data_IF_441179045582
#
_entry.id   IF_441179045582
#
_cell.length_a   1.000
_cell.length_b   1.000
_cell.length_c   1.000
_cell.angle_alpha   90.00
_cell.angle_beta   90.00
_cell.angle_gamma   90.00
#
_symmetry.space_group_name_H-M   'P 1'
#
loop_
_entity.id
_entity.type
_entity.pdbx_description
1 polymer ?
#
# COMPACT_ATOMS: atom_id res chain seq x y z
N UNK A 1 13.97 2.64 13.31
CA UNK A 1 12.70 2.04 13.80
C UNK A 1 12.91 0.47 13.42
N UNK A 2 12.85 0.05 12.84
CA UNK A 2 13.08 -1.56 12.35
C UNK A 2 14.12 -2.18 12.65
N UNK A 3 15.73 -1.50 12.81
CA UNK A 3 16.55 -2.19 13.71
C UNK A 3 16.99 -2.34 15.20
N UNK A 4 15.87 -1.33 15.53
CA UNK A 4 15.28 -1.44 17.38
C UNK A 4 14.03 -2.48 17.34
N UNK A 5 12.98 -2.37 16.48
CA UNK A 5 12.47 -3.82 16.42
C UNK A 5 12.95 -4.97 16.82
N UNK A 6 14.18 -5.43 15.51
CA UNK A 6 14.36 -6.06 15.59
C UNK A 6 15.72 -6.60 16.96
N UNK A 7 16.44 -5.46 16.97
CA UNK A 7 17.21 -5.88 18.44
C UNK A 7 15.79 -6.29 19.74
N UNK A 8 15.55 -5.44 19.84
CA UNK A 8 13.59 -6.10 20.97
C UNK A 8 13.69 -7.30 21.01
N UNK A 9 13.47 -7.94 19.43
CA UNK A 9 13.12 -9.38 19.38
C UNK A 9 14.28 -10.50 19.31
N UNK A 10 15.54 -10.05 19.42
CA UNK A 10 16.52 -10.56 19.11
C UNK A 10 16.55 -11.59 17.79
N UNK A 11 16.71 -10.51 16.73
CA UNK A 11 16.44 -11.13 15.49
C UNK A 11 17.36 -9.72 14.65
N UNK A 12 18.15 -10.25 13.81
CA UNK A 12 18.81 -9.46 12.74
C UNK A 12 17.53 -9.06 11.46
N UNK A 13 17.90 -7.44 11.01
CA UNK A 13 16.61 -6.98 9.99
C UNK A 13 17.44 -7.36 9.10
N UNK A 14 17.30 -7.79 8.25
CA UNK A 14 17.90 -7.93 7.08
C UNK A 14 16.99 -6.89 5.88
N UNK A 15 17.08 -5.79 5.04
CA UNK A 15 16.57 -4.57 4.70
C UNK A 15 16.67 -5.17 2.57
N UNK A 16 15.48 -5.56 2.21
CA UNK A 16 15.80 -5.36 0.70
C UNK A 16 14.92 -3.87 0.61
N UNK A 17 15.32 -3.41 -0.23
CA UNK A 17 15.04 -1.81 -0.99
C UNK A 17 14.72 -2.51 -2.44
N UNK A 18 13.25 -2.12 -2.82
CA UNK A 18 12.55 -2.67 -3.92
C UNK A 18 11.78 -1.33 -4.18
N UNK A 19 11.75 -0.86 -5.61
CA UNK A 19 11.49 0.46 -6.40
C UNK A 19 9.94 -0.43 -6.86
N UNK A 20 8.75 0.58 -5.93
CA UNK A 20 7.02 -0.14 -6.51
C UNK A 20 7.15 -0.11 -7.74
N UNK A 21 7.90 0.76 -8.28
CA UNK A 21 7.73 0.99 -9.96
C UNK A 21 7.80 -0.04 -10.75
N UNK A 22 8.22 -0.68 -10.12
CA UNK A 22 9.10 -2.17 -11.05
C UNK A 22 7.35 -3.31 -10.42
N UNK A 23 6.90 -3.49 -9.90
CA UNK A 23 5.99 -3.88 -9.59
C UNK A 23 4.72 -3.78 -10.36
N UNK A 24 4.46 -2.74 -11.44
CA UNK A 24 3.36 -2.47 -12.51
C UNK A 24 3.61 -2.83 -14.04
N UNK A 25 5.10 -3.70 -13.80
CA UNK A 25 5.08 -4.61 -14.83
C UNK A 25 4.38 -6.11 -14.53
N UNK A 26 3.93 -6.89 -15.70
CA UNK A 26 3.36 -8.25 -15.14
C UNK A 26 4.91 -9.13 -14.44
N UNK A 27 4.08 -10.02 -14.00
CA UNK A 27 4.87 -11.16 -13.10
C UNK A 27 6.08 -10.05 -11.83
N UNK A 28 6.66 -9.31 -12.04
CA UNK A 28 7.44 -8.67 -11.26
C UNK A 28 7.23 -8.81 -9.34
N UNK A 29 5.97 -8.81 -9.35
CA UNK A 29 5.89 -9.05 -8.10
C UNK A 29 6.55 -10.61 -7.41
N UNK A 30 6.93 -11.38 -8.31
CA UNK A 30 8.10 -12.34 -7.71
C UNK A 30 9.13 -12.46 -7.15
N UNK A 31 9.41 -10.89 -7.57
CA UNK A 31 10.57 -10.59 -6.42
C UNK A 31 10.57 -10.48 -5.03
N UNK A 32 9.11 -10.20 -4.90
CA UNK A 32 8.44 -10.49 -2.81
C UNK A 32 8.77 -12.11 -2.78
N UNK A 33 8.94 -12.83 -3.70
CA UNK A 33 9.14 -14.31 -3.02
C UNK A 33 9.92 -14.47 -2.08
N UNK A 34 10.16 -14.82 -0.87
CA UNK A 34 10.84 -15.61 0.25
C UNK A 34 11.35 -14.25 1.14
N UNK A 35 10.33 -13.11 1.22
CA UNK A 35 10.42 -11.88 2.12
C UNK A 35 9.10 -12.49 3.13
N UNK A 36 10.11 -12.48 4.66
CA UNK A 36 9.39 -12.62 5.79
C UNK A 36 8.19 -11.56 6.14
N UNK A 37 8.10 -10.10 5.37
CA UNK A 37 7.51 -8.44 5.71
C UNK A 37 7.51 -8.29 4.58
N UNK A 38 6.65 -6.88 4.09
CA UNK A 38 6.57 -6.07 2.98
C UNK A 38 6.08 -4.93 4.40
N UNK A 39 7.02 -3.66 4.36
CA UNK A 39 6.84 -2.42 4.85
C UNK A 39 6.72 -1.46 3.11
N UNK A 40 5.74 -0.79 3.33
CA UNK A 40 5.39 0.42 2.33
C UNK A 40 5.31 1.48 3.03
N UNK A 41 6.09 2.58 2.70
CA UNK A 41 6.53 3.90 3.24
C UNK A 41 5.43 4.74 2.74
N UNK A 42 5.59 5.66 3.37
CA UNK A 42 4.83 7.15 3.04
C UNK A 42 5.57 7.29 1.35
N UNK A 43 4.61 8.10 0.62
CA UNK A 43 5.18 8.41 -0.61
C UNK A 43 3.95 9.85 -0.80
N UNK A 44 3.72 10.28 -2.00
CA UNK A 44 3.40 11.61 -2.87
C UNK A 44 3.71 11.69 -4.38
N UNK A 45 2.44 12.24 -4.80
CA UNK A 45 2.18 11.65 -6.21
C UNK A 45 1.81 9.84 -6.78
N UNK A 46 1.03 9.68 -7.99
CA UNK A 46 0.87 8.72 -8.36
C UNK A 46 1.48 7.97 -8.90
N UNK A 47 2.97 8.26 -9.03
CA UNK A 47 3.75 6.89 -9.82
C UNK A 47 3.89 6.06 -8.62
N UNK A 48 3.88 4.80 -9.12
CA UNK A 48 4.41 3.60 -8.12
C UNK A 48 3.59 3.46 -7.29
N UNK A 49 2.15 3.98 -7.38
CA UNK A 49 0.74 3.43 -6.68
C UNK A 49 0.23 1.80 -7.14
N UNK A 50 0.22 1.88 -7.91
CA UNK A 50 0.03 0.70 -8.49
C UNK A 50 0.95 -0.53 -8.33
N UNK A 51 1.77 -0.49 -8.20
CA UNK A 51 2.89 -1.19 -7.78
C UNK A 51 3.29 -1.56 -6.44
N UNK A 52 2.53 -0.40 -5.40
CA UNK A 52 2.53 -0.67 -3.96
C UNK A 52 0.73 -1.39 -3.75
N UNK A 53 0.02 -1.38 -4.26
CA UNK A 53 -1.62 -2.09 -4.45
C UNK A 53 -0.96 -3.88 -5.18
N UNK A 54 -0.21 -3.55 -5.83
CA UNK A 54 0.29 -5.20 -6.74
C UNK A 54 1.02 -5.79 -5.23
N UNK A 55 1.99 -5.15 -4.02
CA UNK A 55 2.37 -5.68 -3.04
C UNK A 55 1.44 -6.22 -2.17
N UNK A 56 0.57 -5.30 -2.28
CA UNK A 56 -0.53 -5.05 -0.82
C UNK A 56 -1.17 -6.65 -1.25
N UNK A 57 -1.39 -6.79 -2.56
CA UNK A 57 -1.90 -8.07 -3.07
C UNK A 57 -1.54 -9.20 -2.45
N UNK A 58 -0.17 -9.30 -3.50
CA UNK A 58 0.84 -10.17 -2.49
C UNK A 58 0.72 -10.75 -1.28
N UNK A 59 0.80 -9.57 -0.19
CA UNK A 59 1.28 -9.71 1.07
C UNK A 59 -0.05 -10.68 1.73
N UNK A 60 -1.41 -9.77 0.81
CA UNK A 60 -2.32 -10.19 1.34
C UNK A 60 -3.25 -12.02 0.72
N UNK A 61 -2.82 -12.27 -0.53
CA UNK A 61 -2.92 -13.89 -1.06
C UNK A 61 -1.71 -14.65 -1.35
N UNK A 62 -0.50 -14.33 -0.20
CA UNK A 62 0.60 -15.05 0.25
C UNK A 62 0.65 -14.89 1.62
N UNK A 63 -0.21 -14.44 2.40
CA UNK A 63 0.32 -14.70 3.96
C UNK A 63 0.95 -13.88 4.56
N UNK A 64 1.95 -12.92 3.99
CA UNK A 64 3.26 -11.93 4.24
C UNK A 64 2.48 -11.17 5.38
N UNK A 65 2.94 -10.52 6.03
CA UNK A 65 2.47 -9.45 6.84
C UNK A 65 3.18 -7.97 5.87
N UNK A 66 2.24 -7.35 5.84
CA UNK A 66 2.54 -6.20 5.25
C UNK A 66 2.09 -4.85 6.43
N UNK A 67 3.10 -3.75 5.96
CA UNK A 67 2.96 -2.35 7.02
C UNK A 67 2.70 -1.91 6.10
N UNK A 68 1.78 -0.97 6.02
CA UNK A 68 1.80 0.13 5.31
C UNK A 68 1.52 1.69 6.06
N UNK A 69 2.44 2.40 5.80
CA UNK A 69 2.68 3.62 6.66
C UNK A 69 1.86 5.04 5.34
N UNK A 70 1.16 5.37 6.18
CA UNK A 70 0.16 6.64 5.23
C UNK A 70 -0.30 6.07 3.90
N UNK A 71 0.52 6.80 2.73
CA UNK A 71 0.23 6.42 1.34
C UNK A 71 0.38 4.83 1.34
N UNK A 72 1.20 4.14 2.07
CA UNK A 72 1.00 2.67 2.31
C UNK A 72 -0.35 1.70 2.58
N UNK A 73 -0.85 2.73 3.82
CA UNK A 73 -1.89 2.42 4.17
C UNK A 73 -2.92 2.56 3.14
N UNK A 74 -3.05 3.51 2.36
CA UNK A 74 -4.08 3.99 1.55
C UNK A 74 -4.08 2.77 0.20
N UNK A 75 -3.10 2.66 -0.29
CA UNK A 75 -2.95 1.28 -1.38
C UNK A 75 -3.12 -0.18 -0.66
N UNK A 76 -3.05 -0.08 0.65
CA UNK A 76 -3.66 -1.50 0.99
C UNK A 76 -5.51 -1.19 0.75
N UNK A 77 -6.21 0.01 1.52
CA UNK A 77 -7.39 0.29 1.68
C UNK A 77 -8.03 0.06 0.13
N UNK A 78 -7.46 0.48 -0.64
CA UNK A 78 -7.91 0.41 -2.25
C UNK A 78 -7.57 -0.97 -2.77
N UNK A 79 -6.42 -1.59 -2.70
CA UNK A 79 -6.65 -2.88 -3.01
C UNK A 79 -7.74 -4.25 -2.49
N UNK A 80 -7.79 -4.14 -0.87
CA UNK A 80 -9.39 -3.89 -0.56
C UNK A 80 -10.32 -4.03 -1.01
N UNK A 81 -10.23 -3.16 -1.35
CA UNK A 81 -11.94 -2.34 -1.87
C UNK A 81 -12.00 -2.93 -3.40
N UNK A 82 -10.90 -3.24 -3.93
CA UNK A 82 -11.00 -4.35 -5.43
C UNK A 82 -11.35 -4.85 -5.29
N UNK A 83 -10.75 -5.82 -4.39
CA UNK A 83 -10.64 -7.23 -4.67
C UNK A 83 -11.50 -7.92 -3.43
N UNK A 84 -11.60 -7.45 -2.37
CA UNK A 84 -12.28 -8.14 -1.17
C UNK A 84 -14.22 -7.99 -1.17
N UNK A 85 -14.34 -5.95 -1.18
CA UNK A 85 -15.50 -5.49 -1.42
C UNK A 85 -16.13 -5.56 -2.96
N UNK A 86 -15.31 -5.41 -3.52
CA UNK A 86 -16.15 -5.85 -5.60
C UNK A 86 -15.88 -4.05 -5.68
N UNK A 87 -15.41 -2.78 -5.11
CA UNK A 87 -15.34 -2.12 -5.72
C UNK A 87 -14.38 -2.18 -7.01
N UNK A 88 -14.33 -2.03 -8.35
CA UNK A 88 -13.35 -2.85 -8.89
C UNK A 88 -12.56 -1.14 -9.41
N UNK A 89 -13.32 0.13 -8.97
CA UNK A 89 -12.34 0.99 -9.61
C UNK A 89 -12.40 1.98 -8.51
N UNK A 90 -12.18 1.78 -7.43
CA UNK A 90 -11.84 1.79 -5.96
C UNK A 90 -10.82 2.89 -6.08
N UNK A 91 -10.30 4.44 -5.80
CA UNK A 91 -9.44 5.05 -5.87
C UNK A 91 -9.22 5.93 -5.40
N UNK A 92 -8.21 6.97 -5.32
CA UNK A 92 -7.91 8.28 -4.45
C UNK A 92 -8.26 9.24 -4.98
N UNK A 93 -8.84 10.41 -4.55
CA UNK A 93 -9.33 11.31 -5.42
C UNK A 93 -7.83 12.27 -5.23
N UNK A 94 -6.59 12.17 -4.15
CA UNK A 94 -5.44 13.09 -3.94
C UNK A 94 -4.97 13.27 -5.44
N UNK A 95 -4.72 12.53 -6.54
CA UNK A 95 -4.29 12.82 -7.84
C UNK A 95 -5.71 13.80 -8.74
N UNK A 96 -6.43 13.81 -8.37
CA UNK A 96 -7.49 14.25 -9.64
C UNK A 96 -8.57 13.45 -9.29
N UNK A 97 -9.47 13.78 -10.47
CA UNK A 97 -11.17 13.20 -9.98
C UNK A 97 -10.99 11.25 -10.54
N UNK A 98 -11.78 10.85 -9.60
CA UNK A 98 -11.76 9.33 -9.12
C UNK A 98 -13.00 9.12 -9.73
N UNK A 99 -13.59 8.10 -10.18
CA UNK A 99 -14.74 7.73 -10.45
C UNK A 99 -15.39 6.97 -9.69
N UNK A 100 -14.81 5.66 -7.92
CA UNK A 100 -14.87 5.86 -7.01
C UNK A 100 -13.89 5.99 -5.99
N UNK A 101 -13.83 7.19 -5.27
CA UNK A 101 -12.90 7.50 -3.87
C UNK A 101 -12.73 6.74 -2.96
N UNK A 102 -12.30 5.84 -2.94
CA UNK A 102 -12.47 5.06 -1.56
C UNK A 102 -11.49 5.87 0.11
N UNK A 103 -10.55 6.39 -0.55
CA UNK A 103 -9.77 7.42 0.32
C UNK A 103 -10.28 8.95 -0.43
N UNK A 104 -10.14 9.69 -0.19
CA UNK A 104 -9.94 11.38 -0.30
C UNK A 104 -9.13 12.34 0.59
N UNK A 105 -9.42 13.49 0.51
CA UNK A 105 -8.43 14.76 1.56
C UNK A 105 -9.91 15.13 2.39
N UNK A 106 -9.71 15.04 3.69
CA UNK A 106 -10.88 15.37 4.53
C UNK A 106 -11.87 16.54 4.05
N UNK A 107 -11.16 18.05 3.38
CA UNK A 107 -11.88 19.04 2.54
C UNK A 107 -13.18 18.43 1.74
N UNK A 108 -12.90 17.03 1.35
CA UNK A 108 -14.42 16.36 0.58
C UNK A 108 -15.23 16.10 1.55
N UNK A 109 -14.79 15.21 2.66
CA UNK A 109 -15.86 14.79 3.83
C UNK A 109 -16.58 15.88 4.70
N UNK A 110 -15.89 17.24 4.45
CA UNK A 110 -16.87 18.51 4.70
C UNK A 110 -18.15 18.30 5.05
N UNK A 111 -18.58 18.02 5.38
CA UNK A 111 -20.27 18.85 5.12
C UNK A 111 -20.67 19.88 5.83
N UNK A 112 -20.63 21.03 5.56
CA UNK A 112 -21.18 22.14 6.19
C UNK A 112 -20.36 22.49 7.68
N UNK A 113 -19.39 22.19 7.72
CA UNK A 113 -18.00 22.68 8.73
C UNK A 113 -18.64 21.47 9.98
N UNK A 114 -18.77 20.43 9.60
CA UNK A 114 -18.65 19.43 10.72
C UNK A 114 -18.24 17.80 9.89
N UNK A 115 -17.14 17.50 10.40
CA UNK A 115 -16.73 16.22 10.50
C UNK A 115 -17.96 14.91 11.00
#
# INVERSE_FOLDING_TARGET
ALVHGGLANRVRVELQWIESEMFEQPDAVQRLEGVDGILVPGGFGERGSEGKIAAATFARTKNVPYFGICFGMQMAVIEAARNLAGIKNAGTSEFGPCSEPVVGLMTEWERHGVL
#
